data_IF_917403783925
#
_entry.id   IF_917403783925
#
_cell.length_a   1.000
_cell.length_b   1.000
_cell.length_c   1.000
_cell.angle_alpha   90.00
_cell.angle_beta   90.00
_cell.angle_gamma   90.00
#
_symmetry.space_group_name_H-M   'P 1'
#
loop_
_entity.id
_entity.type
_entity.pdbx_description
1 polymer ?
#
# COMPACT_ATOMS: atom_id res chain seq x y z
N UNK A 1 33.52 7.69 24.33
CA UNK A 1 32.13 7.30 24.12
C UNK A 1 30.48 7.96 23.03
N UNK A 2 30.61 8.89 24.09
CA UNK A 2 29.59 9.77 23.11
C UNK A 2 29.62 9.79 21.54
N UNK A 3 30.70 9.66 20.94
CA UNK A 3 31.26 9.79 19.09
C UNK A 3 30.97 8.84 19.20
N UNK A 4 30.77 7.21 19.65
CA UNK A 4 30.93 6.51 18.95
C UNK A 4 29.39 5.87 18.76
N UNK A 5 28.24 7.07 19.55
CA UNK A 5 27.16 6.61 18.90
C UNK A 5 26.50 6.73 17.56
N UNK A 6 27.51 7.82 17.09
CA UNK A 6 26.93 8.95 15.73
C UNK A 6 28.01 8.56 15.00
N UNK A 7 29.15 7.69 14.99
CA UNK A 7 29.50 7.16 13.95
C UNK A 7 28.97 6.13 13.11
N UNK A 8 28.33 6.33 12.03
CA UNK A 8 27.23 5.56 11.21
C UNK A 8 29.07 4.22 10.31
N UNK A 9 29.90 4.65 10.38
CA UNK A 9 30.88 3.82 9.69
C UNK A 9 31.28 3.07 10.22
N UNK A 10 31.05 2.84 11.50
CA UNK A 10 31.06 1.62 12.54
C UNK A 10 30.40 1.51 12.48
N UNK A 11 29.51 1.75 12.53
CA UNK A 11 27.75 0.60 12.91
C UNK A 11 27.36 -0.02 11.42
N UNK A 12 27.23 0.66 10.29
CA UNK A 12 27.07 0.54 8.63
C UNK A 12 27.28 -0.98 8.57
N UNK A 13 26.70 -2.12 7.89
CA UNK A 13 26.78 -3.17 7.61
C UNK A 13 27.22 -2.48 6.02
N UNK A 14 28.17 -3.30 5.54
CA UNK A 14 28.47 -2.97 3.83
C UNK A 14 27.24 -2.81 2.75
N UNK A 15 25.83 -3.10 2.97
CA UNK A 15 25.05 -3.09 2.42
C UNK A 15 24.28 -2.07 2.74
N UNK A 16 24.68 -1.34 3.87
CA UNK A 16 23.80 -0.12 4.41
C UNK A 16 24.47 1.07 3.83
N UNK A 17 25.81 0.93 3.29
CA UNK A 17 27.15 1.88 2.98
C UNK A 17 26.83 2.74 1.43
N UNK A 18 26.44 4.35 1.39
CA UNK A 18 26.65 4.73 -0.11
C UNK A 18 27.79 4.05 -1.08
N UNK A 19 27.13 3.25 -1.94
CA UNK A 19 28.12 2.77 -2.97
C UNK A 19 29.19 3.76 -3.72
N UNK A 20 30.68 2.98 -3.90
CA UNK A 20 31.60 3.93 -4.44
C UNK A 20 31.12 4.27 -6.08
N UNK A 21 31.69 5.08 -6.76
CA UNK A 21 31.40 5.61 -8.01
C UNK A 21 30.07 6.41 -8.39
N UNK A 22 29.98 6.44 -9.75
CA UNK A 22 28.91 6.97 -10.15
C UNK A 22 27.73 6.81 -10.60
N UNK A 23 26.66 6.84 -9.46
CA UNK A 23 25.42 6.63 -9.38
C UNK A 23 24.81 7.70 -9.32
N UNK A 24 23.45 8.17 -9.99
CA UNK A 24 22.82 9.38 -9.59
C UNK A 24 21.54 8.55 -8.39
N UNK A 25 20.89 7.36 -8.83
CA UNK A 25 20.34 6.33 -7.99
C UNK A 25 20.32 5.38 -6.82
N UNK A 26 20.69 5.82 -5.80
CA UNK A 26 20.93 4.49 -5.09
C UNK A 26 19.68 3.51 -4.66
N UNK A 27 19.42 2.44 -4.95
CA UNK A 27 18.06 1.68 -4.73
C UNK A 27 18.89 0.82 -3.58
N UNK A 28 17.92 0.54 -2.45
CA UNK A 28 18.04 0.02 -1.54
C UNK A 28 17.07 -1.21 -1.26
N UNK A 29 17.11 -2.20 -1.30
CA UNK A 29 15.71 -3.54 -1.55
C UNK A 29 16.35 -4.05 -0.43
N UNK A 30 15.35 -4.18 0.90
CA UNK A 30 15.67 -4.44 2.16
C UNK A 30 14.32 -5.18 2.34
N UNK A 31 14.56 -6.27 3.10
CA UNK A 31 13.70 -6.51 4.05
C UNK A 31 12.93 -6.18 5.38
N UNK A 32 12.40 -6.46 5.98
CA UNK A 32 11.74 -5.69 7.17
C UNK A 32 12.47 -5.47 8.24
N UNK A 33 12.63 -4.53 9.16
CA UNK A 33 14.09 -4.64 9.81
C UNK A 33 15.30 -4.46 9.26
N UNK A 34 15.67 -4.41 8.43
CA UNK A 34 17.08 -4.77 7.85
C UNK A 34 17.79 -3.23 7.56
N UNK A 35 16.82 -2.20 8.57
CA UNK A 35 17.21 -1.35 9.11
C UNK A 35 17.68 -0.18 7.54
N UNK A 36 17.04 -0.18 6.37
CA UNK A 36 16.84 0.18 5.22
C UNK A 36 16.49 2.30 5.29
N UNK A 37 15.52 2.22 6.10
CA UNK A 37 15.41 3.67 6.74
C UNK A 37 16.41 4.33 7.27
N UNK A 38 17.30 3.75 8.30
CA UNK A 38 18.41 4.40 8.98
C UNK A 38 19.37 4.45 7.99
N UNK A 39 19.86 3.71 6.88
CA UNK A 39 20.78 3.89 5.97
C UNK A 39 20.09 5.16 4.78
N UNK A 40 19.34 5.21 4.41
CA UNK A 40 18.43 6.55 4.16
C UNK A 40 18.49 7.89 4.78
N UNK A 41 18.50 7.76 6.15
CA UNK A 41 18.23 8.89 7.06
C UNK A 41 20.40 9.08 7.30
N UNK A 42 20.92 8.16 6.95
CA UNK A 42 22.60 8.39 7.43
C UNK A 42 23.13 8.92 6.18
N UNK A 43 22.36 8.96 4.81
CA UNK A 43 23.25 9.04 3.47
C UNK A 43 22.81 10.29 3.59
N UNK A 44 21.59 10.81 4.29
CA UNK A 44 20.96 12.62 4.03
C UNK A 44 22.00 13.14 5.16
N UNK A 45 21.68 12.66 6.46
CA UNK A 45 22.95 13.29 7.09
C UNK A 45 24.15 13.55 6.84
N UNK A 46 25.05 12.51 5.84
CA UNK A 46 26.44 12.38 5.69
C UNK A 46 26.63 13.78 4.25
N UNK A 47 25.21 14.10 3.85
CA UNK A 47 25.04 14.47 2.49
C UNK A 47 24.71 16.38 2.89
N UNK A 48 24.08 16.39 3.90
CA UNK A 48 23.87 17.76 4.50
C UNK A 48 25.05 18.41 5.23
N UNK A 49 25.39 17.47 5.97
CA UNK A 49 26.65 18.04 7.35
C UNK A 49 28.48 17.70 6.83
N UNK A 50 29.19 18.23 7.59
CA UNK A 50 30.34 18.42 7.46
C UNK A 50 30.81 17.76 8.54
N UNK A 51 32.13 18.29 9.16
CA UNK A 51 32.97 18.05 9.71
C UNK A 51 32.43 19.13 11.08
N UNK A 52 32.03 20.47 11.08
CA UNK A 52 31.16 21.16 11.76
C UNK A 52 29.70 21.46 11.45
N UNK A 53 29.03 21.82 12.50
CA UNK A 53 27.57 21.66 12.32
C UNK A 53 27.31 23.61 11.42
N UNK A 54 28.01 23.77 11.42
CA UNK A 54 27.90 25.30 10.78
C UNK A 54 28.38 25.14 9.20
N UNK A 55 29.53 24.21 9.03
CA UNK A 55 30.06 23.33 7.50
C UNK A 55 29.01 23.09 6.86
N UNK A 56 28.77 23.84 5.31
CA UNK A 56 27.64 23.40 4.39
C UNK A 56 28.14 21.87 3.95
N UNK A 57 27.41 20.86 3.41
CA UNK A 57 27.34 19.37 3.07
C UNK A 57 27.48 19.41 1.55
N UNK A 58 27.55 18.47 1.05
CA UNK A 58 27.13 18.16 -0.51
C UNK A 58 25.74 18.66 -1.11
N UNK A 59 24.71 18.69 -0.46
CA UNK A 59 23.13 18.83 -0.99
C UNK A 59 23.14 20.23 0.60
N UNK A 60 22.52 20.83 -0.23
CA UNK A 60 21.72 21.83 0.74
C UNK A 60 19.74 22.05 0.46
N UNK A 61 19.64 21.31 -0.67
CA UNK A 61 18.24 21.52 -0.65
C UNK A 61 17.55 20.16 -0.79
N UNK A 62 17.26 18.98 -0.13
CA UNK A 62 16.60 17.74 0.03
C UNK A 62 15.25 17.67 0.08
N UNK A 63 14.39 16.79 -1.18
CA UNK A 63 12.94 16.29 -0.69
C UNK A 63 13.40 15.08 -0.01
N UNK A 64 12.05 14.66 0.77
CA UNK A 64 11.98 13.75 1.45
C UNK A 64 10.38 13.58 0.97
N UNK A 65 10.34 11.98 0.66
CA UNK A 65 9.43 11.43 0.03
C UNK A 65 8.75 10.35 0.64
N UNK A 66 7.54 10.33 1.29
CA UNK A 66 6.95 9.07 1.67
C UNK A 66 5.62 9.09 1.32
N UNK A 67 4.93 7.68 1.28
CA UNK A 67 3.47 7.57 1.10
C UNK A 67 2.90 8.65 1.35
N UNK A 68 2.32 9.30 2.70
CA UNK A 68 1.78 9.94 3.32
C UNK A 68 2.31 11.03 4.07
N UNK A 69 2.24 12.10 4.49
CA UNK A 69 2.40 12.96 5.17
C UNK A 69 3.30 12.68 6.42
N UNK A 70 2.40 11.59 7.55
CA UNK A 70 2.32 11.07 8.83
C UNK A 70 3.56 10.26 8.23
N UNK A 71 3.72 9.26 7.32
CA UNK A 71 4.99 8.55 7.23
C UNK A 71 6.23 9.39 6.99
N UNK A 72 6.16 10.71 6.14
CA UNK A 72 7.18 11.34 6.02
C UNK A 72 7.79 11.75 7.61
N UNK A 73 6.68 12.30 8.22
CA UNK A 73 7.28 12.72 9.56
C UNK A 73 7.49 12.01 10.73
N UNK A 74 6.32 10.53 10.55
CA UNK A 74 6.51 10.01 12.00
C UNK A 74 8.28 8.98 11.73
N UNK A 75 8.14 8.63 10.48
CA UNK A 75 9.35 7.81 10.36
C UNK A 75 10.50 8.57 9.58
N UNK A 76 10.47 9.05 8.62
CA UNK A 76 11.85 9.61 8.35
C UNK A 76 12.28 10.58 9.17
N UNK A 77 11.56 11.66 10.06
CA UNK A 77 11.74 12.88 10.89
C UNK A 77 11.86 12.49 12.33
N UNK A 78 10.53 11.71 12.49
CA UNK A 78 10.88 11.78 14.65
C UNK A 78 10.80 10.44 14.27
N UNK A 79 10.75 9.22 13.99
CA UNK A 79 11.02 7.75 14.49
C UNK A 79 12.56 7.55 14.80
N UNK A 80 12.99 6.08 15.41
CA UNK A 80 13.65 6.00 16.11
C UNK A 80 15.16 5.89 15.36
N UNK A 81 14.50 5.89 13.96
CA UNK A 81 15.54 5.78 12.74
C UNK A 81 15.73 7.04 11.64
N UNK A 82 15.14 7.97 12.46
CA UNK A 82 14.58 9.33 11.64
C UNK A 82 15.66 10.08 11.56
N UNK A 83 15.98 11.09 10.72
CA UNK A 83 16.55 12.71 10.68
C UNK A 83 17.13 13.18 12.19
N UNK A 84 16.19 13.36 13.12
CA UNK A 84 16.04 13.86 14.52
C UNK A 84 17.09 12.78 15.36
N UNK A 85 16.64 11.42 15.47
CA UNK A 85 16.91 10.68 16.20
C UNK A 85 18.58 10.29 16.38
N UNK A 86 18.95 10.48 14.82
CA UNK A 86 20.66 10.07 14.47
C UNK A 86 21.34 11.11 14.73
N UNK A 87 20.98 12.13 14.77
CA UNK A 87 21.81 13.18 14.83
C UNK A 87 22.82 13.75 16.15
N UNK A 88 23.94 13.77 16.38
CA UNK A 88 24.54 14.55 17.25
C UNK A 88 23.65 15.77 17.86
N UNK A 89 23.75 16.38 19.13
CA UNK A 89 22.75 17.55 19.60
C UNK A 89 23.30 18.84 18.53
N UNK A 90 24.95 18.47 18.37
CA UNK A 90 24.77 20.03 17.50
C UNK A 90 25.06 19.91 16.15
N UNK A 91 24.65 19.03 15.23
CA UNK A 91 24.36 18.97 14.10
C UNK A 91 22.95 18.90 13.74
N UNK A 92 22.00 18.56 14.98
CA UNK A 92 20.31 18.39 14.75
C UNK A 92 19.87 19.39 14.20
N UNK A 93 18.99 18.88 13.08
CA UNK A 93 18.03 19.91 12.50
C UNK A 93 16.76 20.42 13.28
N UNK A 94 16.56 21.33 13.28
CA UNK A 94 15.24 22.13 13.52
C UNK A 94 14.10 21.52 12.68
N UNK A 95 13.09 20.77 13.10
CA UNK A 95 12.02 20.74 12.49
C UNK A 95 10.59 21.81 13.05
N UNK A 96 10.10 22.30 11.85
CA UNK A 96 9.01 22.61 11.73
C UNK A 96 7.72 22.43 11.36
N UNK A 97 7.32 21.66 11.62
CA UNK A 97 6.25 20.50 10.95
C UNK A 97 4.76 21.50 10.57
N UNK A 98 4.47 22.62 10.78
CA UNK A 98 4.11 23.59 9.85
C UNK A 98 4.41 23.73 8.65
N UNK A 99 5.69 23.94 8.42
CA UNK A 99 5.82 24.08 7.07
C UNK A 99 6.89 22.88 6.89
N UNK A 100 6.45 21.57 7.09
CA UNK A 100 6.84 20.24 6.64
C UNK A 100 8.59 20.38 6.06
N UNK A 101 8.93 21.05 6.95
CA UNK A 101 10.54 21.55 6.68
C UNK A 101 11.73 21.20 8.29
N UNK A 102 12.84 20.79 7.67
CA UNK A 102 14.12 20.29 8.37
C UNK A 102 15.07 21.54 8.03
N UNK A 103 15.39 22.26 8.97
CA UNK A 103 16.97 23.10 8.93
C UNK A 103 18.01 23.00 9.65
N UNK A 104 19.28 22.83 9.29
CA UNK A 104 20.42 22.50 9.59
C UNK A 104 20.68 23.64 10.22
N UNK A 105 21.98 23.59 11.20
CA UNK A 105 22.32 24.68 11.71
C UNK A 105 23.49 25.50 10.67
N UNK A 106 23.57 24.75 9.28
CA UNK A 106 24.66 25.20 8.51
C UNK A 106 23.73 25.52 7.37
N UNK A 107 22.30 25.62 7.64
CA UNK A 107 21.15 26.27 6.34
C UNK A 107 20.93 25.58 5.62
N UNK A 108 21.16 24.27 5.67
CA UNK A 108 20.63 23.17 4.51
C UNK A 108 19.10 22.87 5.01
N UNK A 109 18.58 22.68 3.88
CA UNK A 109 17.12 22.39 4.21
C UNK A 109 16.79 21.48 3.75
N UNK A 110 15.46 20.48 4.28
CA UNK A 110 14.75 18.99 3.61
C UNK A 110 13.63 19.53 3.52
N UNK A 111 12.68 19.33 2.91
CA UNK A 111 11.08 19.49 2.81
C UNK A 111 10.70 18.33 2.42
N UNK A 112 9.17 17.97 3.64
CA UNK A 112 8.70 16.71 3.45
C UNK A 112 7.71 16.70 2.13
N UNK A 113 7.58 15.45 1.64
CA UNK A 113 6.32 15.65 0.42
C UNK A 113 6.26 14.27 0.76
N UNK A 114 4.44 14.13 0.18
CA UNK A 114 4.15 12.96 0.42
C UNK A 114 3.70 12.34 -0.80
N UNK A 115 3.70 10.81 -1.67
CA UNK A 115 3.42 10.82 -2.56
C UNK A 115 1.63 10.85 -3.22
N UNK A 116 0.73 10.70 -2.16
CA UNK A 116 -0.57 10.69 -2.56
C UNK A 116 -0.98 11.99 -3.26
N UNK A 117 -0.15 12.94 -3.33
CA UNK A 117 -0.04 14.50 -3.69
C UNK A 117 1.13 14.69 -4.70
N UNK A 118 1.14 14.10 -5.92
CA UNK A 118 2.50 14.12 -6.61
C UNK A 118 2.45 15.76 -7.18
N UNK A 119 1.89 16.53 -7.19
CA UNK A 119 1.79 17.69 -7.54
C UNK A 119 2.28 18.63 -6.66
N UNK A 120 2.41 18.31 -5.64
CA UNK A 120 3.67 18.99 -4.51
C UNK A 120 4.87 19.43 -5.34
N UNK A 121 5.53 18.15 -5.91
CA UNK A 121 6.75 18.30 -6.67
C UNK A 121 7.20 18.98 -8.07
N UNK A 122 5.60 19.39 -7.99
CA UNK A 122 5.92 20.44 -9.22
C UNK A 122 6.26 22.18 -8.87
N UNK A 123 7.43 22.52 -9.59
CA UNK A 123 7.88 24.22 -9.16
C UNK A 123 9.34 23.74 -8.09
N UNK A 124 9.12 23.05 -7.00
CA UNK A 124 10.32 22.75 -6.05
C UNK A 124 11.31 22.12 -6.92
N UNK A 125 12.73 22.89 -6.30
CA UNK A 125 13.93 22.17 -6.95
C UNK A 125 14.42 21.63 -5.79
N UNK A 126 15.20 20.52 -6.02
CA UNK A 126 16.25 19.54 -4.84
C UNK A 126 17.60 18.96 -5.90
N UNK A 127 18.60 18.96 -4.46
CA UNK A 127 20.32 18.83 -5.17
C UNK A 127 20.57 17.19 -4.44
N UNK A 128 19.22 16.46 -3.55
CA UNK A 128 19.34 15.56 -3.39
C UNK A 128 17.92 15.25 -3.02
N UNK A 129 17.50 13.79 -3.05
CA UNK A 129 16.36 12.99 -2.54
C UNK A 129 16.25 11.76 -2.08
N UNK A 130 15.34 11.50 -0.91
CA UNK A 130 15.38 10.54 -0.27
C UNK A 130 13.61 10.15 -0.26
N UNK A 131 13.56 8.54 -1.44
CA UNK A 131 12.51 8.79 -0.93
C UNK A 131 11.90 6.89 -0.52
N UNK A 132 11.15 7.09 0.44
CA UNK A 132 10.81 5.95 1.32
C UNK A 132 10.11 5.04 1.14
N UNK A 133 9.94 3.47 1.13
CA UNK A 133 9.40 2.71 0.66
C UNK A 133 8.58 3.04 -0.57
N UNK A 134 8.98 3.42 -1.44
CA UNK A 134 8.89 3.66 -2.59
C UNK A 134 7.87 3.02 -3.64
N UNK A 135 7.88 1.38 -3.28
CA UNK A 135 7.10 0.52 -4.22
C UNK A 135 5.60 0.07 -3.35
N UNK A 136 5.82 1.18 -2.22
CA UNK A 136 3.96 1.28 -2.00
C UNK A 136 2.87 2.35 -2.23
N UNK A 137 3.68 3.76 -3.12
CA UNK A 137 3.25 4.36 -3.15
C UNK A 137 2.29 4.42 -4.28
N UNK A 138 1.35 4.55 -3.76
CA UNK A 138 -0.36 4.40 -4.90
C UNK A 138 -0.12 5.28 -6.15
N UNK A 139 0.28 6.39 -6.07
CA UNK A 139 0.83 7.16 -8.06
C UNK A 139 2.71 7.09 -7.67
N UNK A 140 3.32 5.95 -7.66
CA UNK A 140 4.61 5.45 -7.62
C UNK A 140 5.32 6.52 -8.70
N UNK A 141 4.95 6.31 -10.20
CA UNK A 141 5.05 7.04 -11.46
C UNK A 141 5.29 8.35 -11.76
N UNK A 142 3.96 8.78 -10.75
CA UNK A 142 3.83 10.10 -11.34
C UNK A 142 4.55 10.86 -10.05
N UNK A 143 4.73 10.78 -9.05
CA UNK A 143 5.61 11.08 -7.97
C UNK A 143 6.99 10.76 -8.36
N UNK A 144 7.37 9.89 -8.72
CA UNK A 144 9.59 9.69 -9.24
C UNK A 144 9.33 10.63 -10.61
N UNK A 145 8.16 10.61 -11.41
CA UNK A 145 8.22 11.57 -12.72
C UNK A 145 8.58 12.78 -11.94
N UNK A 146 7.54 13.74 -11.29
CA UNK A 146 7.63 14.63 -10.60
C UNK A 146 8.92 15.43 -9.80
N UNK A 147 9.38 14.38 -9.11
CA UNK A 147 10.55 14.19 -8.53
C UNK A 147 11.50 14.63 -9.62
N UNK A 148 11.66 13.61 -10.42
CA UNK A 148 12.68 13.57 -11.16
C UNK A 148 13.25 14.78 -12.01
N UNK A 149 12.04 15.87 -12.57
CA UNK A 149 12.11 17.30 -12.94
C UNK A 149 12.49 17.99 -11.94
N UNK A 150 12.21 18.01 -10.43
CA UNK A 150 12.28 18.53 -9.45
C UNK A 150 14.32 18.41 -9.11
N UNK A 151 14.27 17.25 -9.03
CA UNK A 151 16.04 16.84 -9.07
C UNK A 151 17.16 17.22 -10.00
N UNK A 152 17.26 18.65 -9.96
CA UNK A 152 17.87 19.51 -10.85
C UNK A 152 19.40 20.29 -10.41
N UNK A 153 19.09 20.95 -9.19
CA UNK A 153 20.25 21.71 -8.53
C UNK A 153 21.64 21.23 -8.57
N UNK A 154 22.47 21.93 -8.39
CA UNK A 154 24.03 21.36 -8.36
C UNK A 154 24.47 20.84 -9.41
N UNK A 155 25.72 20.39 -9.38
CA UNK A 155 26.36 19.65 -10.48
C UNK A 155 25.82 18.19 -10.73
N UNK A 156 26.09 17.46 -9.42
CA UNK A 156 25.65 16.25 -9.20
C UNK A 156 24.21 15.78 -8.27
N UNK A 157 23.53 15.93 -8.35
CA UNK A 157 22.10 15.98 -7.79
C UNK A 157 21.99 14.20 -8.11
N UNK A 158 21.81 13.69 -6.96
CA UNK A 158 21.57 12.19 -6.49
C UNK A 158 20.29 12.15 -5.36
N UNK A 159 19.86 10.80 -5.50
CA UNK A 159 18.74 10.30 -5.01
C UNK A 159 19.02 8.76 -3.97
N UNK A 160 18.25 8.78 -2.96
CA UNK A 160 18.24 7.03 -2.54
C UNK A 160 16.97 7.08 -1.91
N UNK A 161 16.72 5.47 -2.67
CA UNK A 161 15.63 4.81 -2.75
C UNK A 161 15.59 3.84 -1.44
N UNK A 162 14.63 3.88 -0.39
CA UNK A 162 14.51 2.57 0.73
C UNK A 162 13.39 1.72 0.62
N UNK A 163 13.50 0.87 -0.27
CA UNK A 163 12.11 -0.30 -0.51
C UNK A 163 11.96 -1.65 0.35
N UNK A 164 10.65 -2.12 0.76
CA UNK A 164 10.44 -3.52 0.42
C UNK A 164 10.79 -3.70 -1.02
N UNK A 165 11.18 -5.30 -1.79
CA UNK A 165 10.78 -5.45 -2.64
C UNK A 165 9.44 -5.57 -3.31
N UNK A 166 9.23 -5.16 -4.66
CA UNK A 166 7.55 -5.21 -5.17
C UNK A 166 7.75 -5.22 -6.74
N UNK A 167 7.06 -6.51 -7.39
CA UNK A 167 7.40 -6.27 -8.45
C UNK A 167 6.84 -5.65 -9.38
N UNK A 168 6.61 -3.91 -8.72
CA UNK A 168 6.09 -2.80 -9.25
C UNK A 168 7.05 -2.14 -10.76
N UNK A 169 6.11 -1.97 -11.49
CA UNK A 169 6.90 -1.35 -12.77
C UNK A 169 8.30 -0.20 -12.65
N UNK A 170 8.09 1.29 -12.08
CA UNK A 170 9.45 1.46 -11.30
C UNK A 170 10.43 0.72 -10.53
N UNK A 171 10.00 -0.46 -9.86
CA UNK A 171 11.38 -0.99 -9.72
C UNK A 171 11.08 -1.74 -10.72
N UNK A 172 10.97 -2.34 -11.32
CA UNK A 172 11.73 -3.35 -12.60
C UNK A 172 12.62 -2.53 -13.35
N UNK A 173 11.97 -1.09 -13.71
CA UNK A 173 12.86 -0.33 -14.56
C UNK A 173 13.87 0.38 -14.01
N UNK A 174 14.03 0.57 -12.67
CA UNK A 174 15.37 0.59 -11.96
C UNK A 174 16.40 -0.65 -11.85
N UNK A 175 15.82 -1.87 -11.85
CA UNK A 175 16.60 -2.89 -11.67
C UNK A 175 17.36 -2.81 -13.10
N UNK A 176 16.61 -2.97 -13.94
CA UNK A 176 17.24 -3.13 -15.33
C UNK A 176 18.38 -1.67 -15.70
N UNK A 177 18.53 -0.78 -15.13
CA UNK A 177 19.37 0.01 -14.82
C UNK A 177 20.40 0.21 -13.79
N UNK A 178 20.67 -1.43 -13.10
CA UNK A 178 21.86 -1.33 -12.56
C UNK A 178 22.93 -1.42 -13.24
N UNK A 179 23.89 -0.66 -12.42
CA UNK A 179 25.42 -0.67 -13.03
C UNK A 179 25.59 0.64 -14.20
N UNK A 180 23.87 0.89 -14.27
CA UNK A 180 24.01 2.21 -15.53
C UNK A 180 23.24 3.89 -14.40
N UNK A 181 23.65 4.06 -13.87
CA UNK A 181 23.54 5.02 -12.98
C UNK A 181 22.75 4.69 -11.85
N UNK A 182 21.94 3.52 -11.92
CA UNK A 182 21.44 2.84 -10.69
C UNK A 182 22.61 2.10 -9.86
N UNK A 183 22.84 2.41 -8.43
CA UNK A 183 23.49 1.18 -7.54
C UNK A 183 22.57 0.89 -6.97
N UNK A 184 22.40 -0.47 -6.69
CA UNK A 184 21.47 -1.52 -5.88
C UNK A 184 22.11 -1.98 -4.62
N UNK A 185 21.47 -2.18 -3.48
CA UNK A 185 22.00 -2.78 -2.49
C UNK A 185 21.00 -4.01 -1.68
N UNK A 186 20.94 -4.66 -1.37
CA UNK A 186 20.42 -5.74 -0.82
C UNK A 186 20.75 -6.07 0.42
N UNK A 187 19.72 -5.80 1.00
CA UNK A 187 19.64 -6.71 2.85
C UNK A 187 18.66 -7.24 3.40
N UNK A 188 18.45 -8.79 3.48
CA UNK A 188 17.85 -9.31 4.25
C UNK A 188 17.20 -8.81 5.73
N UNK A 189 16.43 -9.45 6.59
CA UNK A 189 15.68 -8.98 7.88
C UNK A 189 17.07 -9.77 8.71
N UNK A 190 17.55 -10.70 8.41
CA UNK A 190 18.80 -11.92 8.83
C UNK A 190 20.24 -10.97 9.33
N UNK A 191 20.48 -10.51 8.44
CA UNK A 191 21.12 -9.54 8.79
C UNK A 191 21.29 -8.36 9.65
N UNK A 192 19.93 -8.20 9.92
CA UNK A 192 19.97 -7.04 10.89
C UNK A 192 19.72 -7.76 12.65
N UNK A 193 19.74 -9.28 12.75
CA UNK A 193 19.18 -10.27 13.61
C UNK A 193 19.47 -9.53 15.04
N UNK A 194 21.11 -9.22 15.36
CA UNK A 194 21.35 -8.38 16.59
C UNK A 194 20.73 -7.31 17.02
N UNK A 195 20.10 -6.72 16.21
CA UNK A 195 19.22 -5.47 16.74
C UNK A 195 17.71 -5.44 16.31
N UNK A 196 17.08 -6.94 16.05
CA UNK A 196 15.22 -6.80 16.32
C UNK A 196 15.21 -7.63 18.05
N UNK A 197 14.16 -7.58 18.27
CA UNK A 197 13.88 -8.25 19.05
C UNK A 197 13.80 -9.63 18.96
N UNK A 198 14.40 -10.58 19.86
CA UNK A 198 13.98 -11.99 20.00
C UNK A 198 12.97 -12.18 19.60
N UNK A 199 12.03 -11.85 20.35
CA UNK A 199 10.70 -12.68 19.78
C UNK A 199 10.03 -12.32 18.52
N UNK A 200 10.46 -11.03 17.29
CA UNK A 200 10.25 -10.97 16.60
C UNK A 200 10.66 -12.35 15.49
N UNK A 201 11.50 -12.60 15.90
CA UNK A 201 12.72 -14.02 15.34
C UNK A 201 11.44 -15.35 15.27
N UNK A 202 11.10 -15.47 16.99
CA UNK A 202 10.66 -16.51 17.24
C UNK A 202 9.23 -16.43 16.66
N UNK A 203 8.54 -15.48 16.79
CA UNK A 203 7.25 -15.54 16.60
C UNK A 203 6.79 -14.90 15.18
N UNK A 204 7.50 -14.19 14.27
CA UNK A 204 7.41 -13.61 12.98
C UNK A 204 8.34 -14.59 12.11
N UNK A 205 9.44 -14.69 12.48
CA UNK A 205 10.44 -15.36 10.78
C UNK A 205 9.95 -16.95 11.05
N UNK A 206 9.93 -17.72 11.93
CA UNK A 206 9.55 -18.93 11.87
C UNK A 206 7.93 -19.04 11.57
N UNK A 207 7.20 -18.09 11.49
CA UNK A 207 6.22 -18.30 11.23
C UNK A 207 5.94 -18.34 9.53
N UNK A 208 6.85 -17.01 9.27
CA UNK A 208 6.72 -16.87 7.34
C UNK A 208 7.89 -17.40 6.99
N UNK A 209 8.95 -18.00 7.69
CA UNK A 209 10.03 -18.74 6.86
C UNK A 209 9.55 -19.57 6.14
N UNK A 210 9.97 -19.63 4.67
CA UNK A 210 10.10 -20.60 3.51
C UNK A 210 8.33 -20.29 2.80
N UNK A 211 7.83 -19.37 3.41
CA UNK A 211 6.71 -18.96 2.07
C UNK A 211 7.02 -17.51 1.76
N UNK A 212 6.06 -17.35 0.64
CA UNK A 212 6.29 -16.67 -0.67
C UNK A 212 6.67 -14.86 0.24
N UNK A 213 5.84 -14.99 1.21
CA UNK A 213 5.61 -13.48 1.74
C UNK A 213 7.20 -13.83 2.80
N UNK A 214 7.15 -14.58 3.41
CA UNK A 214 8.38 -14.61 4.20
C UNK A 214 9.83 -14.26 2.93
N UNK A 215 9.82 -14.64 2.07
CA UNK A 215 10.76 -14.57 1.23
C UNK A 215 10.99 -13.25 0.28
N UNK A 216 9.73 -12.87 0.37
CA UNK A 216 9.58 -11.08 0.12
C UNK A 216 9.56 -10.32 1.26
N UNK A 217 9.42 -10.45 2.47
CA UNK A 217 9.65 -9.05 3.45
C UNK A 217 10.72 -9.74 4.18
N UNK A 218 11.21 -11.00 3.97
CA UNK A 218 12.24 -11.14 4.80
C UNK A 218 14.12 -11.25 4.50
N UNK A 219 13.74 -12.12 3.11
CA UNK A 219 14.52 -12.31 2.29
C UNK A 219 15.13 -11.25 1.43
N UNK A 220 14.17 -9.98 1.43
CA UNK A 220 13.84 -9.71 0.12
C UNK A 220 14.81 -9.26 -1.27
N UNK A 221 13.31 -10.75 -1.59
CA UNK A 221 13.45 -11.15 -2.73
C UNK A 221 12.34 -10.42 -3.66
N UNK A 222 12.62 -10.41 -5.31
CA UNK A 222 11.72 -10.06 -6.09
C UNK A 222 10.90 -10.73 -6.43
N UNK A 223 9.82 -10.58 -6.15
CA UNK A 223 8.76 -12.14 -6.70
C UNK A 223 7.89 -12.34 -7.95
N UNK A 224 8.10 -12.48 -8.89
CA UNK A 224 6.95 -12.13 -10.08
C UNK A 224 5.25 -13.22 -9.71
N UNK A 225 4.67 -13.22 -10.62
CA UNK A 225 3.49 -13.36 -10.67
C UNK A 225 3.56 -15.19 -10.07
N UNK A 226 2.49 -15.44 -9.56
CA UNK A 226 2.19 -16.93 -9.39
C UNK A 226 1.63 -18.11 -10.47
N UNK A 227 2.05 -18.76 -11.32
CA UNK A 227 1.53 -20.04 -12.28
C UNK A 227 0.02 -19.94 -11.71
N UNK A 228 -0.57 -19.83 -12.77
CA UNK A 228 -1.82 -20.19 -12.20
C UNK A 228 -2.93 -19.20 -11.26
N UNK A 229 -2.26 -18.30 -11.43
CA UNK A 229 -2.88 -16.82 -10.40
C UNK A 229 -4.54 -16.25 -11.12
N UNK A 230 -5.45 -15.49 -11.14
CA UNK A 230 -6.37 -15.46 -11.69
C UNK A 230 -5.90 -13.93 -12.31
N UNK A 231 -4.90 -13.19 -11.21
CA UNK A 231 -4.33 -12.02 -12.14
C UNK A 231 -3.02 -11.83 -12.24
N UNK A 232 -2.50 -10.79 -12.90
CA UNK A 232 -1.28 -11.04 -13.33
C UNK A 232 -0.55 -9.58 -12.90
N UNK A 233 -0.05 -9.47 -12.16
CA UNK A 233 0.88 -7.64 -12.50
C UNK A 233 0.79 -7.18 -13.61
N UNK A 234 1.33 -7.94 -15.11
CA UNK A 234 1.23 -7.54 -16.20
C UNK A 234 -0.44 -6.91 -16.56
N UNK A 235 -1.24 -7.38 -15.94
CA UNK A 235 -2.77 -7.09 -16.39
C UNK A 235 -3.24 -5.99 -16.29
N UNK A 236 -2.37 -6.10 -14.52
CA UNK A 236 -3.10 -5.18 -13.44
C UNK A 236 -2.94 -3.27 -14.24
N UNK A 237 -1.14 -3.52 -14.05
CA UNK A 237 -0.47 -2.12 -14.55
C UNK A 237 -1.17 -1.73 -16.26
N UNK A 238 -1.67 -2.27 -17.06
CA UNK A 238 -1.76 -1.90 -18.40
C UNK A 238 -3.24 -1.50 -18.47
N UNK A 239 -4.15 -1.82 -17.11
CA UNK A 239 -5.33 -1.18 -16.76
C UNK A 239 -5.43 -0.10 -16.22
N UNK A 240 -4.43 0.37 -15.80
CA UNK A 240 -3.95 1.44 -14.61
C UNK A 240 -4.49 2.75 -15.31
N UNK A 241 -5.11 3.30 -14.51
CA UNK A 241 -5.62 5.16 -14.77
C UNK A 241 -4.10 5.49 -14.45
N UNK A 242 -3.69 6.05 -15.55
CA UNK A 242 -2.38 7.20 -15.69
C UNK A 242 -2.88 8.31 -14.59
N UNK A 243 -1.77 8.45 -13.71
CA UNK A 243 -2.13 9.40 -12.39
C UNK A 243 -2.06 10.96 -13.48
N UNK A 244 -3.17 11.45 -12.77
CA UNK A 244 -3.64 13.28 -13.83
C UNK A 244 -4.83 12.57 -14.58
N UNK A 245 -5.24 11.53 -15.16
CA UNK A 245 -6.03 11.37 -15.95
C UNK A 245 -7.62 11.35 -15.31
N UNK A 246 -8.18 12.46 -15.93
CA UNK A 246 -9.38 12.46 -14.97
C UNK A 246 -10.34 10.76 -15.15
N UNK A 247 -11.06 10.58 -13.96
CA UNK A 247 -11.84 9.07 -13.97
C UNK A 247 -13.16 9.83 -15.16
N UNK A 248 -14.05 8.70 -15.75
CA UNK A 248 -15.35 9.05 -16.20
C UNK A 248 -15.60 9.59 -15.08
N UNK A 249 -17.05 10.34 -15.18
CA UNK A 249 -18.61 10.49 -14.15
C UNK A 249 -18.66 9.14 -14.00
N UNK A 250 -18.76 9.04 -12.56
CA UNK A 250 -19.68 7.86 -11.96
C UNK A 250 -20.85 7.51 -11.86
N UNK A 251 -21.37 6.66 -12.53
CA UNK A 251 -22.84 5.95 -12.48
C UNK A 251 -23.71 5.25 -11.40
N UNK A 252 -22.28 4.97 -11.01
CA UNK A 252 -22.57 4.13 -9.31
C UNK A 252 -20.66 3.75 -8.73
N UNK A 253 -21.33 3.98 -7.32
CA UNK A 253 -20.20 3.66 -6.49
C UNK A 253 -20.44 2.88 -5.16
N UNK A 254 -19.87 1.90 -5.08
CA UNK A 254 -20.11 0.90 -4.20
C UNK A 254 -18.96 0.65 -3.30
N UNK A 255 -18.81 0.16 -1.98
CA UNK A 255 -18.02 -0.02 -0.81
C UNK A 255 -18.28 -1.96 -0.28
N UNK A 256 -17.91 -2.22 -1.31
CA UNK A 256 -17.67 -3.98 -0.72
C UNK A 256 -16.69 -4.04 0.80
N UNK A 257 -17.42 -4.67 1.35
CA UNK A 257 -17.36 -5.07 2.82
C UNK A 257 -16.61 -6.40 2.72
N UNK A 258 -15.94 -7.60 3.43
CA UNK A 258 -15.36 -8.37 3.40
C UNK A 258 -15.18 -8.60 5.33
N UNK A 259 -15.98 -8.57 5.76
CA UNK A 259 -15.90 -8.60 7.85
C UNK A 259 -14.92 -9.93 8.12
N UNK A 260 -13.94 -9.35 9.01
CA UNK A 260 -13.18 -10.61 9.87
C UNK A 260 -13.86 -11.68 10.58
N UNK A 261 -13.63 -12.59 10.13
CA UNK A 261 -14.92 -13.90 10.71
C UNK A 261 -14.50 -14.37 11.56
N UNK A 262 -13.45 -14.17 13.13
CA UNK A 262 -13.29 -14.13 13.99
C UNK A 262 -12.63 -12.48 14.64
N UNK A 263 -12.92 -12.57 15.78
CA UNK A 263 -12.25 -12.13 17.15
C UNK A 263 -11.50 -13.05 17.69
N UNK A 264 -10.31 -13.18 17.19
CA UNK A 264 -9.79 -14.17 17.99
C UNK A 264 -9.80 -14.18 19.59
N UNK A 265 -9.99 -15.53 20.52
CA UNK A 265 -10.31 -15.22 21.40
C UNK A 265 -8.91 -14.97 22.35
N UNK A 266 -7.76 -14.90 21.66
CA UNK A 266 -6.12 -14.42 22.12
C UNK A 266 -6.06 -13.18 21.71
N UNK A 267 -6.36 -12.12 22.62
CA UNK A 267 -6.85 -10.83 22.27
C UNK A 267 -5.12 -10.17 21.20
N UNK A 268 -4.93 -10.77 20.76
CA UNK A 268 -3.58 -10.22 19.97
C UNK A 268 -3.70 -10.05 18.77
N UNK A 269 -4.33 -10.82 17.47
CA UNK A 269 -4.62 -10.77 16.10
C UNK A 269 -5.71 -10.54 15.79
N UNK A 270 -6.45 -9.45 15.69
CA UNK A 270 -7.73 -8.74 14.54
C UNK A 270 -7.70 -9.59 13.52
N UNK A 271 -8.39 -10.21 12.81
CA UNK A 271 -8.08 -10.52 11.14
C UNK A 271 -8.43 -9.27 10.61
N UNK A 272 -7.95 -9.39 8.96
CA UNK A 272 -7.95 -8.34 8.44
C UNK A 272 -9.69 -8.00 8.00
N UNK A 273 -10.25 -6.73 7.83
CA UNK A 273 -11.51 -7.07 6.88
C UNK A 273 -10.81 -6.05 5.76
N UNK A 274 -11.52 -6.71 4.85
CA UNK A 274 -11.46 -6.27 3.53
C UNK A 274 -12.10 -5.14 3.22
N UNK A 275 -11.92 -4.16 2.94
CA UNK A 275 -12.85 -2.78 2.40
C UNK A 275 -12.52 -2.42 1.11
N UNK A 276 -13.10 -2.42 0.27
CA UNK A 276 -12.60 -1.67 -1.49
C UNK A 276 -13.86 -1.02 -1.84
N UNK A 277 -13.09 0.57 -2.18
CA UNK A 277 -14.60 0.85 -3.02
C UNK A 277 -14.02 0.90 -4.34
N UNK A 278 -15.62 0.84 -5.17
CA UNK A 278 -15.59 0.92 -6.50
C UNK A 278 -16.69 1.11 -6.91
N UNK A 279 -16.46 1.79 -8.46
CA UNK A 279 -17.32 2.14 -9.05
C UNK A 279 -17.66 1.93 -10.80
N UNK A 280 -18.18 1.81 -11.17
CA UNK A 280 -19.28 1.89 -12.74
C UNK A 280 -18.75 3.22 -13.37
N UNK A 281 -18.40 3.27 -14.35
CA UNK A 281 -18.05 4.58 -15.24
C UNK A 281 -19.04 4.98 -15.87
N UNK A 282 -19.41 5.95 -16.84
CA UNK A 282 -20.52 6.36 -17.75
C UNK A 282 -19.76 5.67 -19.06
N UNK A 283 -18.81 5.12 -19.43
CA UNK A 283 -18.25 4.44 -20.21
C UNK A 283 -18.50 3.08 -19.93
N UNK A 284 -19.50 2.53 -18.94
CA UNK A 284 -19.38 0.97 -18.88
C UNK A 284 -18.34 0.47 -18.25
N UNK A 285 -17.46 0.75 -17.65
CA UNK A 285 -16.31 -0.05 -16.91
C UNK A 285 -16.08 0.38 -15.61
N UNK A 286 -15.56 -0.74 -15.21
CA UNK A 286 -15.60 -0.86 -13.71
C UNK A 286 -14.05 0.11 -13.07
N UNK A 287 -13.60 0.32 -12.17
CA UNK A 287 -13.17 1.11 -11.22
C UNK A 287 -13.17 1.18 -9.89
N UNK A 288 -11.75 0.16 -9.46
CA UNK A 288 -10.71 0.29 -8.10
C UNK A 288 -10.46 1.70 -7.50
N UNK A 289 -11.85 2.34 -6.60
CA UNK A 289 -10.90 3.79 -6.33
C UNK A 289 -10.32 3.78 -5.46
N UNK A 290 -10.21 3.06 -4.08
CA UNK A 290 -9.50 2.86 -3.13
C UNK A 290 -10.09 1.45 -2.34
N UNK A 291 -8.51 0.83 -1.55
CA UNK A 291 -8.30 -0.12 -0.45
C UNK A 291 -8.03 0.50 0.81
N UNK A 292 -8.93 0.61 1.49
CA UNK A 292 -9.67 0.80 2.64
C UNK A 292 -9.40 -0.46 3.79
N UNK A 293 -9.06 -1.55 3.45
CA UNK A 293 -9.10 -2.65 4.49
C UNK A 293 -8.06 -2.35 5.72
N UNK A 294 -8.25 -3.37 6.40
CA UNK A 294 -7.80 -3.05 7.79
C UNK A 294 -7.98 -3.78 9.17
N UNK A 295 -6.95 -4.06 10.32
CA UNK A 295 -7.63 -4.74 11.18
C UNK A 295 -7.50 -3.99 12.35
N UNK A 296 -8.52 -3.90 12.54
CA UNK A 296 -9.43 -3.19 13.34
C UNK A 296 -10.44 -3.93 14.11
N UNK A 297 -11.05 -3.34 15.53
CA UNK A 297 -12.02 -4.03 16.21
C UNK A 297 -13.08 -3.51 15.28
N UNK A 298 -14.17 -4.48 15.51
CA UNK A 298 -15.31 -4.31 14.78
C UNK A 298 -16.39 -2.85 14.29
N UNK A 299 -16.20 -2.16 15.51
CA UNK A 299 -16.96 -0.61 15.16
C UNK A 299 -15.95 0.25 14.28
N UNK A 300 -14.40 -0.05 14.90
CA UNK A 300 -13.09 0.50 13.78
C UNK A 300 -13.10 0.40 12.39
N UNK A 301 -13.67 -0.34 11.61
CA UNK A 301 -13.65 -1.34 10.51
C UNK A 301 -14.98 -0.26 10.62
N UNK A 302 -16.47 -0.37 10.57
CA UNK A 302 -17.36 0.17 10.82
C UNK A 302 -17.56 1.93 10.42
N UNK A 303 -16.98 2.12 11.16
CA UNK A 303 -16.54 3.57 11.23
C UNK A 303 -16.15 4.12 9.88
N UNK A 304 -14.93 3.16 9.75
CA UNK A 304 -14.34 3.39 8.55
C UNK A 304 -14.84 3.18 6.92
N UNK A 305 -15.82 1.67 6.95
CA UNK A 305 -16.17 1.76 5.99
C UNK A 305 -17.34 2.93 5.56
N UNK A 306 -18.10 3.64 6.78
CA UNK A 306 -19.40 4.12 6.52
C UNK A 306 -18.47 6.06 6.18
N UNK A 307 -17.27 6.35 6.75
CA UNK A 307 -16.23 7.17 6.39
C UNK A 307 -16.14 7.35 4.88
N UNK A 308 -15.64 6.04 4.37
CA UNK A 308 -15.97 5.57 2.49
C UNK A 308 -16.86 5.97 2.00
N UNK A 309 -17.66 5.40 2.79
CA UNK A 309 -19.05 5.78 1.96
C UNK A 309 -19.32 7.44 1.75
N UNK A 310 -19.49 7.69 2.93
CA UNK A 310 -19.65 9.56 2.45
C UNK A 310 -18.49 10.15 2.34
N UNK A 311 -17.27 9.58 2.03
CA UNK A 311 -16.17 10.54 1.05
C UNK A 311 -16.39 10.02 -0.85
N UNK A 312 -16.97 8.77 -1.33
CA UNK A 312 -16.92 8.63 -2.32
C UNK A 312 -18.38 8.83 -2.98
N UNK A 313 -19.05 9.39 -1.86
CA UNK A 313 -20.79 9.55 -2.52
C UNK A 313 -21.22 8.33 -2.81
N UNK A 314 -20.84 6.77 -2.05
CA UNK A 314 -21.31 6.13 -2.73
C UNK A 314 -22.55 5.26 -2.34
N UNK A 315 -23.44 4.54 -3.51
CA UNK A 315 -24.78 4.53 -3.43
C UNK A 315 -25.21 2.62 -2.58
N UNK A 316 -23.82 2.18 -2.12
CA UNK A 316 -24.43 1.31 -1.00
C UNK A 316 -23.10 0.70 -0.38
N UNK A 317 -23.08 0.18 0.46
CA UNK A 317 -21.87 -0.76 1.14
C UNK A 317 -22.66 -2.31 1.09
N UNK A 318 -22.12 -2.97 0.44
CA UNK A 318 -22.09 -4.40 -0.32
C UNK A 318 -21.04 -5.60 0.87
N UNK A 319 -21.97 -6.16 1.56
CA UNK A 319 -21.05 -6.75 2.96
C UNK A 319 -21.63 -8.14 2.81
N UNK A 320 -20.58 -9.01 3.28
CA UNK A 320 -20.75 -10.37 3.27
C UNK A 320 -21.13 -10.60 5.23
N UNK A 321 -22.26 -11.95 4.85
CA UNK A 321 -22.79 -12.12 5.89
C UNK A 321 -22.78 -13.74 6.48
N UNK A 322 -21.61 -14.70 6.16
CA UNK A 322 -21.55 -15.44 5.61
C UNK A 322 -21.64 -16.48 7.23
N UNK A 323 -21.03 -16.01 8.38
CA UNK A 323 -20.86 -15.54 9.61
C UNK A 323 -20.74 -14.84 10.63
N UNK A 324 -21.92 -14.57 11.34
CA UNK A 324 -22.34 -13.17 11.95
C UNK A 324 -22.54 -12.73 11.78
N UNK A 325 -23.83 -12.87 10.44
CA UNK A 325 -24.05 -11.19 9.84
C UNK A 325 -25.25 -10.51 10.45
N UNK A 326 -26.32 -10.59 11.36
CA UNK A 326 -26.38 -10.20 12.41
C UNK A 326 -25.69 -9.38 12.80
N UNK A 327 -24.53 -9.31 13.27
CA UNK A 327 -23.24 -8.52 14.14
C UNK A 327 -22.85 -7.77 13.04
N UNK A 328 -22.89 -8.07 12.08
CA UNK A 328 -22.30 -6.94 11.08
C UNK A 328 -23.18 -6.02 10.69
N UNK A 329 -24.38 -5.94 10.26
CA UNK A 329 -25.24 -4.82 9.96
C UNK A 329 -25.83 -4.37 11.43
N UNK A 330 -25.91 -5.08 12.21
CA UNK A 330 -25.99 -4.35 14.24
C UNK A 330 -25.23 -3.21 13.65
N UNK A 331 -23.29 -3.64 13.74
CA UNK A 331 -22.47 -2.33 14.10
C UNK A 331 -22.34 -1.19 13.20
N UNK A 332 -22.99 -1.75 11.93
CA UNK A 332 -22.71 -1.06 10.76
C UNK A 332 -23.94 0.52 10.62
N UNK A 333 -25.05 -0.19 11.55
CA UNK A 333 -26.13 0.62 11.81
C UNK A 333 -25.73 0.88 13.03
N UNK A 334 -25.14 0.78 14.11
CA UNK A 334 -24.71 1.57 15.17
C UNK A 334 -23.88 2.99 14.95
N UNK A 335 -22.82 2.92 13.57
CA UNK A 335 -22.22 3.91 13.12
C UNK A 335 -23.19 5.04 12.20
N UNK A 336 -24.16 4.62 11.43
CA UNK A 336 -25.01 5.17 10.94
C UNK A 336 -26.65 4.32 10.76
N UNK A 337 -27.50 5.20 11.28
CA UNK A 337 -28.73 4.17 10.29
C UNK A 337 -29.24 4.62 9.36
N UNK A 338 -30.08 4.13 8.82
CA UNK A 338 -30.16 4.38 7.34
C UNK A 338 -29.28 3.90 6.56
N UNK A 339 -28.56 3.18 6.78
CA UNK A 339 -27.24 3.32 5.78
C UNK A 339 -28.05 2.14 4.98
N UNK A 340 -27.68 2.16 3.25
CA UNK A 340 -28.12 1.25 1.92
C UNK A 340 -27.33 0.22 2.16
N UNK A 341 -27.44 -0.59 2.94
CA UNK A 341 -27.08 -2.19 3.22
C UNK A 341 -27.33 -3.19 1.54
N UNK A 342 -26.50 -3.77 1.43
CA UNK A 342 -26.83 -5.01 0.60
C UNK A 342 -25.82 -6.01 0.78
N UNK A 343 -26.92 -7.17 1.52
CA UNK A 343 -26.58 -8.26 2.09
C UNK A 343 -25.84 -9.41 1.05
N UNK A 344 -24.91 -10.16 1.34
CA UNK A 344 -24.14 -10.91 -0.14
C UNK A 344 -24.12 -12.15 0.72
N UNK A 345 -24.08 -13.68 -0.04
CA UNK A 345 -23.97 -14.48 0.94
C UNK A 345 -22.78 -15.18 -0.05
N UNK A 346 -21.63 -15.71 0.32
CA UNK A 346 -20.92 -17.26 -0.49
C UNK A 346 -21.64 -18.14 -0.63
N UNK A 347 -22.30 -18.58 -1.83
CA UNK A 347 -23.03 -19.67 -2.26
C UNK A 347 -22.13 -20.84 -2.53
N UNK A 348 -20.84 -19.83 -3.19
CA UNK A 348 -20.22 -20.25 -4.15
C UNK A 348 -18.53 -20.30 -3.66
N UNK A 349 -17.73 -21.42 -3.68
CA UNK A 349 -16.34 -21.22 -3.42
C UNK A 349 -15.81 -19.75 -3.77
N UNK A 350 -14.73 -19.44 -2.90
CA UNK A 350 -14.10 -18.04 -3.44
C UNK A 350 -13.95 -18.21 -5.07
N UNK A 351 -12.95 -18.81 -5.22
CA UNK A 351 -12.68 -18.72 -7.04
C UNK A 351 -13.69 -18.97 -7.83
N UNK A 352 -14.52 -19.53 -8.25
CA UNK A 352 -16.05 -19.46 -8.95
C UNK A 352 -16.48 -18.23 -8.70
N UNK A 353 -16.42 -17.65 -7.85
CA UNK A 353 -17.05 -16.08 -7.45
C UNK A 353 -15.98 -14.61 -8.16
N UNK A 354 -14.78 -15.39 -8.24
CA UNK A 354 -13.38 -14.44 -8.75
C UNK A 354 -13.22 -14.50 -10.02
N UNK A 355 -13.51 -15.70 -10.84
CA UNK A 355 -13.56 -15.77 -12.16
C UNK A 355 -14.37 -15.17 -12.94
N UNK A 356 -15.16 -14.76 -12.85
CA UNK A 356 -15.80 -13.93 -13.83
C UNK A 356 -15.60 -12.13 -13.70
N UNK A 357 -14.83 -11.97 -12.18
CA UNK A 357 -14.43 -11.01 -11.93
C UNK A 357 -12.73 -10.78 -13.00
N UNK A 358 -12.22 -11.72 -12.71
CA UNK A 358 -11.05 -11.93 -13.35
C UNK A 358 -10.98 -11.76 -14.87
N UNK A 359 -12.26 -12.62 -15.16
CA UNK A 359 -12.36 -12.28 -16.84
C UNK A 359 -12.79 -10.79 -17.26
N UNK A 360 -13.37 -9.79 -16.77
CA UNK A 360 -13.66 -8.54 -16.85
C UNK A 360 -12.12 -8.01 -17.01
N UNK A 361 -11.16 -8.32 -15.63
CA UNK A 361 -9.78 -7.14 -16.21
C UNK A 361 -9.35 -7.72 -16.95
N UNK A 362 -9.54 -9.19 -17.76
CA UNK A 362 -8.86 -9.55 -19.15
C UNK A 362 -9.67 -9.12 -20.46
N UNK A 363 -11.05 -8.27 -20.09
CA UNK A 363 -11.59 -7.85 -21.30
C UNK A 363 -11.29 -6.65 -21.27
N UNK A 364 -10.13 -6.20 -20.27
CA UNK A 364 -10.19 -4.37 -19.99
C UNK A 364 -11.11 -3.69 -19.76
N UNK A 365 -11.95 -4.45 -19.05
CA UNK A 365 -13.07 -3.74 -18.18
C UNK A 365 -13.16 -3.00 -16.89
N UNK A 366 -12.04 -3.46 -16.36
CA UNK A 366 -11.74 -3.20 -14.96
C UNK A 366 -10.57 -2.16 -15.13
N UNK A 367 -10.45 -1.11 -14.38
CA UNK A 367 -8.93 -0.44 -14.01
C UNK A 367 -9.19 0.09 -12.72
N UNK A 368 -7.98 0.10 -12.34
CA UNK A 368 -7.55 0.38 -11.11
C UNK A 368 -7.06 2.21 -11.03
N UNK A 369 -7.84 3.08 -10.37
CA UNK A 369 -7.63 4.41 -10.15
C UNK A 369 -6.24 5.14 -9.60
N UNK A 370 -5.50 3.85 -9.00
CA UNK A 370 -4.06 4.24 -8.81
C UNK A 370 -3.39 2.75 -8.35
N UNK A 371 -2.37 2.95 -7.74
CA UNK A 371 -1.94 1.53 -7.45
C UNK A 371 -2.38 1.18 -6.01
N UNK A 372 -2.79 -0.03 -5.48
CA UNK A 372 -2.98 -0.68 -4.56
C UNK A 372 -2.40 -1.63 -3.94
N UNK A 373 -0.80 -1.17 -3.56
CA UNK A 373 0.05 -2.66 -3.78
C UNK A 373 -0.56 -3.59 -2.26
N UNK A 374 -1.32 -3.46 -1.73
CA UNK A 374 -1.33 -4.24 -0.99
C UNK A 374 -2.84 -5.60 -1.48
N UNK A 375 -3.97 -4.52 -2.11
CA UNK A 375 -5.03 -5.64 -2.54
C UNK A 375 -4.14 -6.47 -4.00
N UNK A 376 -3.59 -5.95 -4.68
CA UNK A 376 -2.82 -6.13 -6.19
C UNK A 376 -1.95 -7.30 -5.63
N UNK A 377 -0.90 -7.40 -4.14
CA UNK A 377 -0.22 -8.14 -3.77
C UNK A 377 -1.10 -9.70 -3.73
N UNK A 378 -2.53 -9.39 -3.15
CA UNK A 378 -3.19 -10.33 -2.91
C UNK A 378 -3.90 -11.04 -3.86
N UNK A 379 -4.04 -10.36 -5.11
CA UNK A 379 -4.61 -10.56 -6.14
C UNK A 379 -3.60 -11.48 -6.70
N UNK A 380 -2.36 -10.92 -6.96
CA UNK A 380 -1.36 -11.79 -7.76
C UNK A 380 -1.18 -12.75 -7.03
N UNK A 381 -1.57 -13.13 -5.64
CA UNK A 381 -1.37 -14.89 -4.86
C UNK A 381 -2.65 -15.01 -5.42
N UNK A 382 -3.76 -14.75 -5.64
CA UNK A 382 -5.14 -15.80 -5.35
C UNK A 382 -5.50 -16.64 -6.79
N UNK A 383 -4.90 -17.67 -6.87
CA UNK A 383 -5.22 -18.91 -7.49
C UNK A 383 -6.69 -19.67 -7.16
N UNK A 384 -7.05 -20.92 -8.38
CA UNK A 384 -8.27 -21.31 -8.26
C UNK A 384 -8.27 -22.14 -6.81
N UNK A 385 -7.14 -22.21 -5.59
CA UNK A 385 -6.82 -23.40 -4.85
C UNK A 385 -7.10 -22.50 -3.67
N UNK A 386 -6.83 -20.71 -3.77
CA UNK A 386 -6.86 -19.93 -2.94
C UNK A 386 -5.52 -19.30 -2.77
N UNK A 387 -5.22 -18.26 -1.99
CA UNK A 387 -4.18 -17.39 -1.68
C UNK A 387 -2.89 -18.89 -1.93
N UNK A 388 -2.40 -18.67 -2.61
CA UNK A 388 -0.24 -19.12 -2.50
C UNK A 388 0.04 -18.89 -1.60
N UNK A 389 0.76 -19.90 -0.47
CA UNK A 389 1.56 -19.47 0.63
C UNK A 389 0.28 -19.80 2.06
N UNK A 390 -0.79 -19.64 1.76
CA UNK A 390 -1.60 -19.42 2.28
C UNK A 390 -2.01 -18.19 2.81
N UNK A 391 -3.48 -17.83 3.82
CA UNK A 391 -4.07 -16.61 4.09
C UNK A 391 -5.32 -16.60 3.63
N UNK A 392 -5.99 -15.21 4.16
CA UNK A 392 -7.65 -14.79 3.92
C UNK A 392 -7.08 -14.25 2.43
N UNK A 393 -8.21 -14.02 1.95
CA UNK A 393 -8.41 -13.10 0.04
C UNK A 393 -9.40 -12.32 1.17
N UNK A 394 -8.99 -11.11 1.91
CA UNK A 394 -9.93 -10.83 2.53
C UNK A 394 -10.07 -9.10 1.63
N UNK A 395 -9.27 -8.68 0.91
CA UNK A 395 -9.16 -7.68 0.33
C UNK A 395 -9.64 -7.82 -1.00
N UNK A 396 -9.47 -9.40 -1.99
CA UNK A 396 -9.65 -9.86 -3.04
C UNK A 396 -11.14 -9.87 -2.92
N UNK A 397 -11.92 -10.38 -2.01
CA UNK A 397 -13.21 -11.11 -1.49
C UNK A 397 -14.01 -9.52 -1.41
N UNK A 398 -13.60 -8.40 -0.68
CA UNK A 398 -14.24 -7.31 -0.71
C UNK A 398 -14.41 -6.74 -2.78
N UNK A 399 -13.57 -6.48 -3.19
CA UNK A 399 -13.23 -6.36 -4.17
C UNK A 399 -14.46 -7.08 -5.11
N UNK A 400 -13.90 -8.72 -5.32
CA UNK A 400 -15.10 -9.49 -6.02
C UNK A 400 -16.80 -9.53 -5.82
N UNK A 401 -17.01 -8.68 -4.33
CA UNK A 401 -18.46 -8.65 -3.92
C UNK A 401 -18.51 -7.09 -4.57
N UNK A 402 -17.72 -6.33 -4.79
CA UNK A 402 -18.05 -4.87 -5.01
C UNK A 402 -18.37 -4.91 -6.48
N UNK A 403 -17.02 -5.71 -7.14
CA UNK A 403 -17.45 -5.72 -8.33
C UNK A 403 -18.47 -6.58 -9.27
N UNK A 404 -19.03 -7.42 -8.15
CA UNK A 404 -20.32 -8.23 -8.11
C UNK A 404 -21.77 -7.58 -8.33
N UNK A 405 -22.01 -6.52 -7.59
CA UNK A 405 -22.57 -5.77 -7.38
C UNK A 405 -22.61 -4.81 -8.88
N UNK A 406 -21.59 -4.37 -9.12
CA UNK A 406 -21.71 -3.36 -10.37
C UNK A 406 -22.19 -4.25 -11.82
N UNK A 407 -21.71 -5.33 -11.86
CA UNK A 407 -21.75 -6.22 -12.88
C UNK A 407 -22.85 -7.00 -12.99
N UNK A 408 -24.32 -7.04 -12.48
CA UNK A 408 -24.92 -8.25 -11.92
C UNK A 408 -25.64 -8.98 -13.33
N UNK A 409 -25.64 -8.73 -14.84
CA UNK A 409 -25.55 -9.27 -15.75
C UNK A 409 -24.51 -10.40 -16.02
N UNK A 410 -23.16 -10.15 -15.32
CA UNK A 410 -21.98 -11.00 -15.44
C UNK A 410 -21.70 -12.31 -14.51
N UNK A 411 -22.22 -11.58 -13.13
CA UNK A 411 -21.84 -12.47 -12.38
C UNK A 411 -23.57 -12.92 -12.01
N UNK A 412 -23.82 -13.88 -12.57
CA UNK A 412 -25.55 -14.47 -12.32
C UNK A 412 -25.59 -14.71 -10.91
N UNK A 413 -26.48 -13.75 -10.41
CA UNK A 413 -27.26 -13.81 -8.88
C UNK A 413 -27.83 -15.07 -8.46
N UNK A 414 -27.19 -15.80 -7.49
CA UNK A 414 -27.77 -16.48 -7.20
C UNK A 414 -29.21 -16.21 -6.85
N UNK A 415 -30.24 -16.12 -6.82
CA UNK A 415 -31.98 -15.55 -6.92
C UNK A 415 -32.24 -17.06 -6.72
N UNK A 416 -31.76 -17.61 -5.22
CA UNK A 416 -32.50 -18.79 -4.62
C UNK A 416 -33.95 -17.81 -3.87
N UNK A 417 -34.70 -17.43 -4.21
CA UNK A 417 -35.73 -16.80 -3.51
C UNK A 417 -37.08 -17.14 -4.75
N UNK A 418 -37.12 -18.72 -5.28
CA UNK A 418 -38.64 -18.65 -5.47
C UNK A 418 -39.76 -18.33 -4.95
N UNK A 419 -40.22 -17.31 -5.18
CA UNK A 419 -41.29 -16.73 -4.99
C UNK A 419 -42.40 -17.58 -5.29
N UNK A 420 -43.05 -18.27 -4.43
CA UNK A 420 -44.05 -19.39 -4.46
C UNK A 420 -45.40 -18.39 -5.15
N UNK A 421 -45.57 -18.17 -6.47
CA UNK A 421 -46.35 -18.46 -6.78
C UNK A 421 -47.93 -19.15 -6.35
N UNK A 422 -48.41 -18.93 -5.31
CA UNK A 422 -49.31 -19.84 -4.73
C UNK A 422 -50.07 -19.04 -4.11
N UNK A 423 -50.83 -18.28 -4.46
CA UNK A 423 -52.04 -17.26 -3.95
C UNK A 423 -52.72 -16.71 -5.18
N UNK A 424 -53.31 -17.18 -5.47
CA UNK A 424 -54.68 -16.91 -6.52
C UNK A 424 -54.94 -17.58 -7.37
N UNK A 425 -56.07 -18.19 -6.84
CA UNK A 425 -57.24 -19.55 -7.57
C UNK A 425 -57.86 -20.25 -6.93
N UNK A 426 -59.14 -19.74 -6.10
CA UNK A 426 -59.42 -20.39 -5.75
C UNK A 426 -61.27 -19.53 -6.01
N UNK A 427 -61.72 -19.40 -7.32
CA UNK A 427 -63.22 -18.91 -7.22
C UNK A 427 -63.89 -20.39 -7.23
N UNK A 428 -64.97 -20.55 -6.41
CA UNK A 428 -66.18 -21.69 -6.31
C UNK A 428 -66.51 -21.81 -7.82
N UNK A 429 -67.21 -23.20 -8.07
CA UNK A 429 -68.31 -23.63 -8.59
C UNK A 429 -69.32 -24.37 -7.31
N UNK A 430 -70.08 -23.81 -6.93
CA UNK A 430 -71.52 -24.84 -6.52
C UNK A 430 -72.20 -25.02 -7.62
N UNK A 431 -72.52 -25.66 -8.53
CA UNK A 431 -73.73 -26.61 -7.86
C UNK A 431 -73.50 -27.63 -9.57
N UNK A 432 -73.95 -28.70 -8.80
CA UNK A 432 -74.85 -30.15 -9.26
C UNK A 432 -74.69 -31.42 -8.39
#
# INVERSE_FOLDING_TARGET
>A
MKSLKFDWSFWARPEQRAPAGDWRTWLILAGRGAGKTRSGAEWIRASACRATPLTGGRYARVALVAETAADARNVMVEGPSGLLAIHPPAFRPKFEASKRRLTWPNGAVATLYNATEPDQLRGPQHDAAWCDELAKWRYARETWDMLQFGLRLGDDPRQVITTTPRPIPIIRDLLTREGRGVAVTRGTTYDNRANLAKNFFDAIVKHYEGTRLGRQELNAELIDDVAGALWTRALLDEHRVAGGNPLPAMQRVVVGIDPAAKASADGDRTSETGIVVAGLGEDGRGYVLDDLSCRLSPRGWAAKAVAAFDRYQADALVVEINQGGAMVETVLRAERAGLPLRQVRASRGKTVRAEPIAALYEQGRVSHAGAFPALEDEMVLFTPFGIEGGGAADRVDALVWAMSDLFPRMVKPQTDVAWDEEMGGGAGSWLA
#
